data_IF_878512852317
#
_entry.id   IF_878512852317
#
_cell.length_a   1.000
_cell.length_b   1.000
_cell.length_c   1.000
_cell.angle_alpha   90.00
_cell.angle_beta   90.00
_cell.angle_gamma   90.00
#
_symmetry.space_group_name_H-M   'P 1'
#
loop_
_entity.id
_entity.type
_entity.pdbx_description
1 polymer ?
#
# COMPACT_ATOMS: atom_id res chain seq x y z
N UNK A 1 4.86 23.07 7.18
CA UNK A 1 5.53 22.05 6.71
C UNK A 1 4.30 21.11 6.22
N UNK A 2 5.21 20.43 4.88
CA UNK A 2 4.17 19.40 4.49
C UNK A 2 4.57 18.06 5.21
N UNK A 3 4.16 16.85 4.04
CA UNK A 3 4.21 15.51 4.78
C UNK A 3 5.73 15.41 4.68
N UNK A 4 6.45 15.32 3.71
CA UNK A 4 8.21 15.68 3.79
C UNK A 4 8.61 15.38 5.08
N UNK A 5 8.62 16.47 6.56
CA UNK A 5 8.80 16.23 7.62
C UNK A 5 8.47 14.30 8.40
N UNK A 6 7.79 14.03 7.71
CA UNK A 6 7.96 12.22 8.24
C UNK A 6 8.93 11.73 7.15
N UNK A 7 9.52 11.93 6.22
CA UNK A 7 10.71 10.88 5.41
C UNK A 7 11.94 11.82 5.79
N UNK A 8 13.18 12.15 6.66
CA UNK A 8 13.80 12.84 6.71
C UNK A 8 14.95 11.89 5.90
N UNK A 9 15.53 10.83 5.95
CA UNK A 9 16.83 10.41 4.77
C UNK A 9 16.22 9.23 4.13
N UNK A 10 16.74 9.30 3.01
CA UNK A 10 16.57 7.88 1.96
C UNK A 10 18.03 7.75 1.83
N UNK A 11 18.79 6.61 2.11
CA UNK A 11 19.67 5.91 1.45
C UNK A 11 19.56 4.97 0.86
N UNK A 12 19.90 5.72 -0.46
CA UNK A 12 19.49 4.40 -2.08
C UNK A 12 21.08 3.66 -2.01
N UNK A 13 21.02 2.64 -2.08
CA UNK A 13 22.19 1.31 -2.18
C UNK A 13 21.58 0.55 -3.51
N UNK A 14 22.51 0.81 -4.47
CA UNK A 14 22.53 -0.33 -5.50
C UNK A 14 23.56 -1.77 -4.91
N UNK A 15 23.23 -2.47 -4.82
CA UNK A 15 23.89 -3.76 -4.54
C UNK A 15 24.00 -5.04 -5.48
N UNK A 16 23.36 -5.12 -6.72
CA UNK A 16 23.40 -5.96 -8.09
C UNK A 16 23.79 -4.65 -9.34
N UNK A 17 24.76 -3.80 -9.09
CA UNK A 17 24.88 -2.86 -10.32
C UNK A 17 25.43 -3.13 -11.88
N UNK A 18 25.59 -4.69 -11.57
CA UNK A 18 26.06 -5.41 -12.31
C UNK A 18 24.23 -6.27 -13.60
N UNK A 19 23.47 -6.32 -12.66
CA UNK A 19 22.46 -7.34 -13.20
C UNK A 19 21.64 -5.58 -14.17
N UNK A 20 20.76 -6.56 -14.93
CA UNK A 20 20.12 -5.88 -16.46
C UNK A 20 19.04 -5.52 -15.76
N UNK A 21 18.22 -5.72 -14.47
CA UNK A 21 17.75 -4.91 -14.29
C UNK A 21 18.19 -3.89 -13.03
N UNK A 22 19.13 -3.63 -12.40
CA UNK A 22 19.44 -2.73 -12.23
C UNK A 22 19.59 -0.91 -13.27
N UNK A 23 20.59 -1.55 -14.35
CA UNK A 23 20.33 -0.73 -15.22
C UNK A 23 18.90 -0.38 -16.14
N UNK A 24 18.19 -1.42 -16.33
CA UNK A 24 17.12 -0.71 -16.90
C UNK A 24 16.52 0.45 -15.16
N UNK A 25 16.74 -0.11 -14.36
CA UNK A 25 16.22 0.43 -13.02
C UNK A 25 16.45 2.04 -13.42
N UNK A 26 17.87 2.50 -13.40
CA UNK A 26 18.42 3.46 -13.40
C UNK A 26 18.14 4.43 -14.73
N UNK A 27 17.39 3.64 -16.19
CA UNK A 27 17.43 4.05 -16.84
C UNK A 27 15.77 4.75 -16.85
N UNK A 28 15.32 4.11 -16.17
CA UNK A 28 13.50 4.47 -15.52
C UNK A 28 13.51 5.77 -14.54
N UNK A 29 14.64 5.25 -13.61
CA UNK A 29 14.17 6.09 -12.43
C UNK A 29 16.09 7.43 -12.47
N UNK A 30 16.01 8.65 -12.84
CA UNK A 30 17.25 9.24 -12.43
C UNK A 30 17.60 9.74 -11.34
N UNK A 31 16.88 10.25 -10.76
CA UNK A 31 16.71 10.86 -9.17
C UNK A 31 15.87 10.05 -8.29
N UNK A 32 16.44 8.49 -7.50
CA UNK A 32 15.72 7.76 -6.81
C UNK A 32 15.38 8.23 -5.50
N UNK A 33 16.02 9.46 -4.94
CA UNK A 33 15.52 10.08 -3.54
C UNK A 33 14.19 10.93 -3.79
N UNK A 34 14.25 11.91 -4.75
CA UNK A 34 13.29 13.04 -5.21
C UNK A 34 12.03 11.92 -5.44
N UNK A 35 12.41 10.78 -6.39
CA UNK A 35 11.25 9.77 -6.88
C UNK A 35 10.49 9.46 -5.68
N UNK A 36 10.84 8.44 -4.76
CA UNK A 36 10.80 7.79 -3.52
C UNK A 36 10.22 8.67 -2.61
N UNK A 37 10.92 9.93 -2.14
CA UNK A 37 9.50 11.30 -1.95
C UNK A 37 8.34 11.24 -2.34
N UNK A 38 8.12 11.44 -3.84
CA UNK A 38 7.01 12.08 -4.49
C UNK A 38 5.81 10.90 -4.25
N UNK A 39 6.22 9.76 -4.22
CA UNK A 39 5.75 8.44 -3.92
C UNK A 39 5.16 8.66 -2.54
N UNK A 40 5.99 8.68 -1.79
CA UNK A 40 6.02 8.64 -0.13
C UNK A 40 4.79 10.05 0.42
N UNK A 41 5.06 11.14 -0.28
CA UNK A 41 4.18 12.02 -0.15
C UNK A 41 2.53 11.61 -0.80
N UNK A 42 2.64 11.24 -2.22
CA UNK A 42 1.12 10.69 -2.56
C UNK A 42 0.63 9.35 -1.44
N UNK A 43 1.73 8.46 -1.22
CA UNK A 43 0.78 7.63 -0.26
C UNK A 43 0.29 8.20 1.38
N UNK A 44 1.14 9.30 1.85
CA UNK A 44 0.84 9.86 2.91
C UNK A 44 -0.66 10.91 2.70
N UNK A 45 -0.54 11.41 1.54
CA UNK A 45 -1.46 12.30 0.99
C UNK A 45 -3.10 11.51 0.52
N UNK A 46 -2.91 10.06 0.75
CA UNK A 46 -3.73 9.26 0.80
C UNK A 46 -4.62 9.02 1.71
N UNK A 47 -3.44 8.27 2.86
CA UNK A 47 -3.99 8.01 4.19
C UNK A 47 -4.11 8.96 5.02
N UNK A 48 -4.23 10.33 5.00
CA UNK A 48 -3.70 11.32 6.18
C UNK A 48 -4.74 12.98 5.55
N UNK A 49 -5.93 13.30 6.29
CA UNK A 49 -6.14 14.22 5.95
C UNK A 49 -5.01 15.40 6.34
N UNK A 50 -4.17 15.73 7.25
CA UNK A 50 -3.41 16.88 7.19
C UNK A 50 -1.64 15.89 7.82
N UNK A 51 -0.31 16.85 7.22
CA UNK A 51 0.47 16.57 7.80
C UNK A 51 0.62 16.75 9.23
N UNK A 52 -0.44 17.11 9.98
CA UNK A 52 -0.27 17.16 11.47
C UNK A 52 -0.79 16.05 12.35
N UNK A 53 -1.26 14.91 11.12
CA UNK A 53 -1.92 13.71 11.79
C UNK A 53 -1.13 12.50 12.40
N UNK A 54 -1.57 11.77 13.23
CA UNK A 54 -0.35 10.50 13.67
C UNK A 54 0.05 10.05 12.92
N UNK A 55 0.91 10.65 12.19
CA UNK A 55 2.21 9.76 10.73
C UNK A 55 2.79 8.96 11.56
N UNK A 56 3.17 7.74 11.50
CA UNK A 56 4.51 7.19 11.68
C UNK A 56 5.68 7.97 11.35
N UNK A 57 6.53 8.17 11.81
CA UNK A 57 8.01 9.20 11.80
C UNK A 57 9.27 8.25 10.96
N UNK A 58 9.14 8.51 9.70
CA UNK A 58 10.46 7.15 8.95
C UNK A 58 11.87 8.28 9.13
N UNK A 59 12.42 8.26 9.70
CA UNK A 59 13.76 8.42 9.79
C UNK A 59 14.61 8.15 8.84
N UNK A 60 14.75 7.18 8.83
CA UNK A 60 15.59 6.78 7.51
C UNK A 60 14.84 5.69 6.67
N UNK A 61 15.34 5.42 5.67
CA UNK A 61 14.83 4.45 4.56
C UNK A 61 15.65 4.33 3.67
N UNK A 62 16.27 3.18 3.84
CA UNK A 62 16.90 1.96 3.23
C UNK A 62 16.52 1.73 2.10
N UNK A 63 16.87 2.15 0.94
CA UNK A 63 16.08 1.47 -0.12
C UNK A 63 17.14 1.21 -1.03
N UNK A 64 16.98 -0.67 -1.05
CA UNK A 64 18.04 -0.93 -1.76
C UNK A 64 17.65 -1.98 -2.94
N UNK A 65 18.29 -1.82 -4.49
CA UNK A 65 18.40 -3.14 -5.66
C UNK A 65 19.13 -3.87 -4.81
N UNK A 66 18.01 -5.28 -5.26
CA UNK A 66 19.23 -6.96 -4.65
C UNK A 66 18.75 -7.48 -5.91
N UNK A 67 19.50 -8.48 -6.31
CA UNK A 67 19.50 -9.33 -7.61
C UNK A 67 18.93 -10.75 -6.79
N UNK A 68 17.84 -10.55 -5.94
CA UNK A 68 17.16 -11.58 -5.75
C UNK A 68 15.78 -12.17 -5.87
N UNK A 69 14.89 -13.41 -5.57
CA UNK A 69 13.69 -13.82 -5.83
C UNK A 69 13.04 -12.91 -4.95
N UNK A 70 11.33 -13.06 -5.87
CA UNK A 70 10.42 -12.00 -5.32
C UNK A 70 10.50 -10.66 -5.65
N UNK A 71 9.60 -10.09 -5.09
CA UNK A 71 9.41 -8.16 -5.92
C UNK A 71 9.91 -7.48 -4.97
N UNK A 72 9.97 -7.25 -3.87
CA UNK A 72 10.25 -6.15 -2.79
C UNK A 72 9.36 -6.26 -1.56
N UNK A 73 9.98 -6.03 -0.66
CA UNK A 73 9.59 -5.96 0.52
C UNK A 73 9.72 -5.13 1.79
N UNK A 74 9.12 -4.25 2.89
CA UNK A 74 9.58 -3.74 3.82
C UNK A 74 9.77 -4.44 4.95
N UNK A 75 10.58 -4.16 5.29
CA UNK A 75 11.46 -4.60 7.19
C UNK A 75 12.52 -3.19 7.96
N UNK A 76 12.36 -3.62 9.27
CA UNK A 76 12.58 -2.44 9.82
C UNK A 76 11.37 -1.81 10.63
N UNK A 77 11.73 -1.09 11.91
CA UNK A 77 10.66 -0.87 12.99
C UNK A 77 11.39 0.58 13.46
N UNK A 78 10.40 1.20 14.21
CA UNK A 78 10.79 2.41 14.95
C UNK A 78 11.54 3.60 13.97
N UNK A 79 11.17 4.05 12.62
CA UNK A 79 11.26 4.71 11.74
C UNK A 79 12.78 4.27 11.47
N UNK A 80 13.32 3.38 11.43
CA UNK A 80 14.09 2.94 10.56
C UNK A 80 14.22 2.02 9.87
N UNK A 81 13.56 1.90 8.18
CA UNK A 81 13.08 1.30 7.85
C UNK A 81 13.94 0.88 6.38
N UNK A 82 13.80 -0.80 5.92
CA UNK A 82 14.60 -0.86 4.82
C UNK A 82 13.84 -1.44 3.47
N UNK A 83 13.31 -0.96 2.65
CA UNK A 83 12.87 -1.59 1.43
C UNK A 83 13.67 -2.08 0.64
N UNK A 84 13.64 -3.71 0.30
CA UNK A 84 14.52 -4.28 -1.09
C UNK A 84 13.35 -3.86 -2.67
N UNK A 85 14.14 -3.83 -3.71
CA UNK A 85 13.74 -3.90 -4.78
C UNK A 85 14.03 -5.03 -5.72
N UNK A 86 13.56 -6.39 -5.91
CA UNK A 86 14.43 -7.33 -7.35
C UNK A 86 14.47 -6.55 -8.33
N UNK A 87 15.66 -6.65 -8.44
CA UNK A 87 16.20 -6.17 -9.88
C UNK A 87 15.66 -7.27 -10.64
N UNK A 88 15.67 -8.57 -10.59
CA UNK A 88 14.94 -9.69 -11.27
C UNK A 88 13.47 -8.98 -11.54
N UNK A 89 12.88 -8.96 -10.77
CA UNK A 89 11.81 -8.11 -11.15
C UNK A 89 11.41 -7.47 -11.75
N UNK A 90 12.61 -5.96 -11.94
CA UNK A 90 12.46 -5.11 -12.43
C UNK A 90 12.44 -5.14 -14.22
N UNK A 91 13.61 -6.41 -14.23
CA UNK A 91 14.13 -7.48 -15.61
C UNK A 91 13.12 -7.80 -16.22
N UNK A 92 11.76 -8.74 -15.02
CA UNK A 92 10.81 -9.33 -15.96
C UNK A 92 9.64 -8.43 -16.27
N UNK A 93 9.27 -7.66 -15.51
CA UNK A 93 8.78 -6.17 -16.35
C UNK A 93 9.11 -5.53 -17.24
N UNK A 94 10.31 -5.31 -17.67
CA UNK A 94 10.93 -5.32 -18.82
C UNK A 94 10.59 -5.91 -20.09
N UNK A 95 10.06 -7.36 -19.91
CA UNK A 95 10.38 -8.52 -21.32
C UNK A 95 9.90 -8.06 -22.43
N UNK A 96 8.41 -6.99 -22.77
CA UNK A 96 8.24 -6.02 -23.55
C UNK A 96 8.97 -4.88 -23.87
N UNK A 97 10.31 -4.75 -23.73
CA UNK A 97 11.28 -3.66 -23.42
C UNK A 97 10.48 -2.29 -23.65
N UNK A 98 9.60 -2.59 -22.75
CA UNK A 98 8.75 -1.29 -22.47
C UNK A 98 9.00 -0.37 -20.95
N UNK A 99 9.87 0.62 -21.22
CA UNK A 99 10.15 1.39 -20.14
C UNK A 99 8.89 1.79 -19.64
N UNK A 100 8.03 1.99 -19.92
CA UNK A 100 6.74 2.82 -19.33
C UNK A 100 6.12 2.29 -18.52
N UNK A 101 5.94 0.86 -19.12
CA UNK A 101 5.62 -0.39 -18.14
C UNK A 101 6.40 -0.80 -17.32
N UNK A 102 7.51 -0.55 -17.61
CA UNK A 102 8.42 -0.54 -15.98
C UNK A 102 8.33 -0.16 -14.50
N UNK A 103 8.25 1.54 -15.21
CA UNK A 103 8.17 2.36 -14.73
C UNK A 103 6.98 2.61 -13.84
N UNK A 104 5.73 1.99 -14.81
CA UNK A 104 4.32 2.16 -13.52
C UNK A 104 4.41 1.18 -12.48
N UNK A 105 5.26 -0.24 -13.09
CA UNK A 105 5.13 -1.51 -12.03
C UNK A 105 6.10 -1.11 -10.95
N UNK A 106 7.38 -0.15 -11.45
CA UNK A 106 8.20 0.40 -10.10
C UNK A 106 7.35 1.21 -9.17
N UNK A 107 6.35 2.21 -9.97
CA UNK A 107 5.53 3.19 -8.97
C UNK A 107 4.64 2.03 -7.89
N UNK A 108 3.79 1.12 -8.58
CA UNK A 108 3.09 0.32 -7.92
C UNK A 108 3.43 -0.11 -6.91
N UNK A 109 4.84 -0.77 -7.05
CA UNK A 109 5.34 -1.60 -5.66
C UNK A 109 5.79 -0.49 -4.80
N UNK A 110 6.36 0.69 -5.06
CA UNK A 110 7.02 1.66 -4.51
C UNK A 110 5.24 2.37 -3.56
N UNK A 111 4.23 2.27 -3.62
CA UNK A 111 3.54 2.18 -3.27
C UNK A 111 2.50 2.03 -2.24
N UNK A 112 3.05 0.33 -2.19
CA UNK A 112 2.58 -0.71 -1.44
C UNK A 112 3.34 -0.32 -0.51
N UNK A 113 4.70 -0.74 -0.71
CA UNK A 113 5.85 -1.08 0.57
C UNK A 113 5.69 0.35 1.22
N UNK A 114 5.69 1.71 0.73
CA UNK A 114 5.78 3.07 1.54
C UNK A 114 4.37 2.95 2.09
N UNK A 115 3.13 2.38 2.22
CA UNK A 115 2.18 2.43 2.97
C UNK A 115 2.45 1.88 4.01
N UNK A 116 3.42 0.58 4.03
CA UNK A 116 3.94 -0.17 5.52
C UNK A 116 4.38 0.98 6.23
N UNK A 117 5.45 1.62 5.15
CA UNK A 117 6.03 2.63 6.46
C UNK A 117 5.33 3.95 6.82
N UNK A 118 4.23 4.21 6.61
CA UNK A 118 3.72 5.55 7.17
C UNK A 118 1.82 4.92 7.39
N UNK A 119 1.43 4.01 7.23
CA UNK A 119 0.49 3.25 7.80
C UNK A 119 -0.15 3.06 9.23
N UNK A 120 -0.80 3.11 9.90
CA UNK A 120 -1.04 2.68 11.29
C UNK A 120 -1.31 1.18 11.26
N UNK A 121 -1.58 0.99 12.43
CA UNK A 121 -1.68 -0.60 13.11
C UNK A 121 -2.78 -0.87 13.65
N UNK A 122 -3.52 -1.98 13.24
CA UNK A 122 -4.58 -2.28 14.34
C UNK A 122 -4.09 -2.58 16.00
N UNK A 123 -4.84 -2.02 16.75
CA UNK A 123 -4.38 -2.02 18.00
C UNK A 123 -5.35 -3.37 19.07
N UNK A 124 -4.97 -3.94 19.82
CA UNK A 124 -5.35 -4.56 20.69
C UNK A 124 -6.05 -6.62 19.93
N UNK A 125 -5.57 -6.56 19.05
CA UNK A 125 -5.65 -8.08 18.72
C UNK A 125 -4.55 -9.16 18.11
N UNK A 126 -3.70 -8.49 18.64
CA UNK A 126 -2.42 -9.07 18.11
C UNK A 126 -1.19 -8.06 17.21
N UNK A 127 -0.33 -9.20 16.34
CA UNK A 127 0.27 -8.77 15.56
C UNK A 127 0.08 -9.29 13.96
N UNK A 128 1.23 -8.87 12.92
CA UNK A 128 1.38 -9.24 11.61
C UNK A 128 1.19 -10.53 11.94
N UNK A 129 2.23 -10.89 12.58
CA UNK A 129 3.12 -12.61 12.57
C UNK A 129 1.60 -13.26 13.20
N UNK A 130 0.54 -12.91 14.25
CA UNK A 130 -0.31 -13.84 15.05
C UNK A 130 -1.37 -13.23 15.20
N UNK A 131 -1.92 -12.33 14.21
CA UNK A 131 -3.31 -12.20 13.94
C UNK A 131 -3.66 -12.14 12.14
N UNK A 132 -4.32 -12.88 11.72
CA UNK A 132 -4.98 -13.10 10.58
C UNK A 132 -5.45 -11.78 9.52
N UNK A 133 -6.29 -10.82 10.78
CA UNK A 133 -6.94 -9.73 10.66
C UNK A 133 -6.10 -8.83 10.70
N UNK A 134 -5.67 -8.38 11.87
CA UNK A 134 -4.10 -7.75 11.48
C UNK A 134 -3.73 -7.49 10.14
N UNK A 135 -3.07 -8.98 9.41
CA UNK A 135 -2.28 -8.90 8.46
C UNK A 135 -3.50 -8.88 7.14
N UNK A 136 -4.77 -8.80 7.13
CA UNK A 136 -5.43 -8.61 6.08
C UNK A 136 -5.17 -6.72 5.62
N UNK A 137 -6.01 -6.51 7.14
CA UNK A 137 -5.85 -5.04 7.17
C UNK A 137 -4.32 -4.70 6.45
N UNK A 138 -3.22 -4.92 7.27
CA UNK A 138 -2.26 -4.31 6.87
C UNK A 138 -1.91 -4.46 5.04
N UNK A 139 -1.89 -5.69 4.47
CA UNK A 139 -1.64 -5.82 2.94
C UNK A 139 -2.64 -5.22 2.23
N UNK A 140 -3.94 -5.43 2.53
CA UNK A 140 -5.27 -5.02 2.33
C UNK A 140 -5.20 -3.06 2.01
N UNK A 141 -4.78 -2.57 2.53
CA UNK A 141 -4.79 -1.12 3.30
C UNK A 141 -3.44 -0.56 2.07
N UNK A 142 -2.24 -1.03 1.84
CA UNK A 142 -0.82 -1.11 0.92
C UNK A 142 -1.83 -1.17 -0.76
N UNK A 143 -2.02 -2.02 -0.65
CA UNK A 143 -3.25 -2.50 -2.35
C UNK A 143 -4.68 -1.41 -2.26
N UNK A 144 -5.20 -1.21 -1.43
CA UNK A 144 -6.28 -0.07 -1.25
C UNK A 144 -5.45 1.23 -1.44
N UNK A 145 -4.57 2.13 -1.09
CA UNK A 145 -3.40 2.90 -1.39
C UNK A 145 -3.29 2.80 -3.06
N UNK A 146 -2.72 1.54 -3.15
CA UNK A 146 -1.94 1.63 -4.66
C UNK A 146 -3.22 1.41 -5.82
N UNK A 147 -4.10 0.79 -5.48
CA UNK A 147 -5.49 0.83 -6.27
C UNK A 147 -5.82 2.51 -6.45
N UNK A 148 -6.23 3.05 -5.05
CA UNK A 148 -6.50 4.47 -5.55
C UNK A 148 -5.15 6.00 -6.38
N UNK A 149 -4.19 5.39 -6.16
CA UNK A 149 -3.21 5.96 -6.97
C UNK A 149 -2.86 5.03 -8.34
N UNK A 150 -3.89 4.89 -8.94
CA UNK A 150 -3.71 4.40 -10.24
C UNK A 150 -2.20 3.69 -10.18
N UNK A 151 -1.91 2.37 -9.72
CA UNK A 151 -0.86 1.57 -9.53
C UNK A 151 -1.13 0.17 -9.97
N UNK A 152 -1.98 -0.07 -10.53
CA UNK A 152 -2.88 -1.51 -11.69
C UNK A 152 -3.45 -1.57 -12.45
N UNK A 153 -3.62 -2.19 -13.35
CA UNK A 153 -4.53 -2.12 -14.88
C UNK A 153 -6.13 -1.98 -14.05
N UNK A 154 -6.29 -1.22 -13.67
CA UNK A 154 -7.52 -1.49 -13.30
C UNK A 154 -8.19 -2.99 -12.93
N UNK A 155 -9.71 -3.35 -13.61
CA UNK A 155 -10.53 -4.47 -13.65
C UNK A 155 -9.42 -5.55 -14.16
N UNK A 156 -8.97 -5.06 -15.22
CA UNK A 156 -7.67 -6.65 -14.67
C UNK A 156 -6.79 -6.93 -14.60
N UNK A 157 -6.08 -6.20 -12.99
CA UNK A 157 -5.74 -6.84 -12.09
C UNK A 157 -6.31 -7.19 -10.82
N UNK A 158 -8.04 -6.98 -10.88
CA UNK A 158 -8.56 -7.16 -10.23
C UNK A 158 -8.73 -8.51 -9.50
N UNK A 159 -9.11 -9.08 -8.78
CA UNK A 159 -8.72 -10.77 -8.23
C UNK A 159 -10.62 -10.81 -8.35
N UNK A 160 -11.03 -11.92 -8.76
CA UNK A 160 -12.71 -12.58 -8.42
C UNK A 160 -13.12 -13.16 -7.47
N UNK A 161 -14.26 -12.93 -6.91
CA UNK A 161 -14.28 -13.61 -5.29
C UNK A 161 -13.78 -13.66 -4.15
N UNK A 162 -13.87 -14.67 -3.31
CA UNK A 162 -13.31 -14.84 -1.84
C UNK A 162 -13.32 -14.01 -0.92
N UNK A 163 -12.84 -13.28 -0.22
CA UNK A 163 -13.00 -12.60 0.86
C UNK A 163 -11.98 -10.95 1.27
N UNK A 164 -12.59 -10.16 1.43
CA UNK A 164 -11.72 -9.67 2.28
C UNK A 164 -11.19 -9.11 3.50
N UNK A 165 -10.76 -10.84 3.93
CA UNK A 165 -10.23 -11.31 4.87
C UNK A 165 -8.67 -12.29 4.37
N UNK A 166 -8.55 -11.81 2.92
CA UNK A 166 -7.44 -12.21 2.10
C UNK A 166 -6.42 -11.42 1.79
N UNK A 167 -6.43 -10.27 2.41
CA UNK A 167 -5.80 -9.37 2.05
C UNK A 167 -5.66 -8.72 0.80
N UNK A 168 -4.19 -7.72 0.66
CA UNK A 168 -3.85 -7.61 -1.05
C UNK A 168 -4.97 -7.38 -1.16
N UNK A 169 -4.75 -7.41 -2.87
CA UNK A 169 -5.76 -6.71 -4.38
C UNK A 169 -7.41 -7.52 -3.88
N UNK A 170 -7.36 -8.24 -3.04
CA UNK A 170 -9.10 -8.43 -2.77
C UNK A 170 -9.45 -7.23 -1.90
N UNK A 171 -8.99 -7.19 -0.86
CA UNK A 171 -9.03 -6.38 0.60
C UNK A 171 -9.16 -5.25 -0.33
N UNK A 172 -7.86 -4.75 -1.27
CA UNK A 172 -7.82 -3.11 -1.43
C UNK A 172 -8.48 -2.65 -2.86
N UNK A 173 -8.84 -3.54 -3.73
CA UNK A 173 -9.96 -3.16 -4.54
C UNK A 173 -11.54 -3.43 -3.45
N UNK A 174 -11.61 -3.84 -2.79
CA UNK A 174 -13.19 -3.52 -2.30
C UNK A 174 -13.05 -1.78 -1.13
N UNK A 175 -11.37 -2.18 -0.75
CA UNK A 175 -11.52 -0.33 0.25
C UNK A 175 -11.71 0.61 -0.89
N UNK A 176 -11.19 0.08 -1.76
CA UNK A 176 -11.10 1.68 -3.41
C UNK A 176 -12.73 1.56 -3.72
N UNK A 177 -13.03 0.84 -3.80
CA UNK A 177 -14.73 0.52 -4.27
C UNK A 177 -15.17 1.53 -3.48
N UNK A 178 -15.28 0.98 -1.99
CA UNK A 178 -16.02 1.51 -0.86
C UNK A 178 -15.27 3.32 -0.62
N UNK A 179 -14.51 3.50 -1.26
CA UNK A 179 -13.72 5.36 -1.15
C UNK A 179 -14.43 5.62 -1.93
N UNK A 180 -15.04 5.38 -3.25
CA UNK A 180 -15.43 5.52 -4.30
C UNK A 180 -17.09 6.08 -4.36
N UNK A 181 -17.59 4.98 -3.67
CA UNK A 181 -19.14 4.79 -3.83
C UNK A 181 -19.67 5.03 -2.53
N UNK A 182 -19.39 5.31 -0.85
CA UNK A 182 -19.53 4.87 -0.11
C UNK A 182 -18.92 6.34 0.45
N UNK A 183 -17.88 6.84 0.51
CA UNK A 183 -17.09 8.17 1.61
C UNK A 183 -15.47 8.01 0.71
N UNK A 184 -15.39 9.18 -0.09
CA UNK A 184 -13.57 9.61 -0.50
C UNK A 184 -12.63 9.40 0.37
N UNK A 185 -13.12 9.98 1.46
CA UNK A 185 -12.17 9.56 2.63
C UNK A 185 -12.23 8.22 3.12
N UNK A 186 -12.61 7.37 2.95
CA UNK A 186 -12.98 6.45 3.64
C UNK A 186 -11.21 5.24 3.84
N UNK A 187 -10.67 5.89 3.08
CA UNK A 187 -9.22 4.78 3.35
C UNK A 187 -8.41 5.76 4.36
N UNK A 188 -8.80 6.95 4.92
CA UNK A 188 -8.10 7.58 5.58
C UNK A 188 -8.65 7.64 7.17
N UNK A 189 -10.24 7.02 6.95
CA UNK A 189 -10.74 7.08 8.07
C UNK A 189 -10.33 5.67 8.79
N UNK A 190 -10.68 4.66 7.61
CA UNK A 190 -10.35 3.72 8.13
C UNK A 190 -8.84 2.99 8.45
N UNK A 191 -7.78 4.34 8.20
CA UNK A 191 -6.23 4.18 8.72
C UNK A 191 -6.40 4.83 10.34
N UNK A 192 -7.39 5.61 10.32
CA UNK A 192 -7.38 6.12 11.42
C UNK A 192 -8.06 5.42 12.50
N UNK A 193 -9.16 4.57 12.62
CA UNK A 193 -9.62 3.50 12.70
C UNK A 193 -8.82 2.72 14.03
N UNK A 194 -7.83 2.65 13.50
CA UNK A 194 -6.44 1.95 14.19
C UNK A 194 -6.17 2.19 15.41
N UNK A 195 -6.43 3.56 15.85
CA UNK A 195 -6.07 4.40 17.11
C UNK A 195 -7.14 4.55 17.79
N UNK A 196 -8.24 4.34 17.12
CA UNK A 196 -9.57 4.89 17.77
C UNK A 196 -10.55 3.59 18.57
N UNK A 197 -10.59 2.56 17.68
CA UNK A 197 -11.05 1.43 17.92
C UNK A 197 -10.25 0.39 18.41
N UNK A 198 -10.77 0.55 19.40
CA UNK A 198 -9.17 -1.18 20.53
C UNK A 198 -10.34 -2.09 21.46
N UNK A 199 -10.49 -2.94 21.65
CA UNK A 199 -9.75 -3.59 20.19
C UNK A 199 -10.51 -3.50 19.05
N UNK A 200 -9.62 -3.64 18.28
CA UNK A 200 -9.69 -3.23 16.73
C UNK A 200 -10.58 -4.69 15.61
N UNK A 201 -11.48 -4.02 14.98
CA UNK A 201 -12.37 -5.04 14.62
C UNK A 201 -12.99 -4.21 13.16
N UNK A 202 -13.33 -5.18 12.32
CA UNK A 202 -13.94 -5.08 10.84
C UNK A 202 -14.92 -3.81 11.10
N UNK A 203 -16.33 -4.57 12.02
CA UNK A 203 -17.02 -3.99 11.58
C UNK A 203 -16.98 -2.50 12.63
N UNK A 204 -16.12 -2.97 13.62
CA UNK A 204 -16.17 -1.21 14.20
C UNK A 204 -15.14 0.11 13.80
N UNK A 205 -14.22 -0.81 13.08
CA UNK A 205 -13.95 -0.05 12.05
C UNK A 205 -14.76 0.87 10.94
N UNK A 206 -15.62 -0.05 9.94
CA UNK A 206 -16.61 0.40 9.24
C UNK A 206 -17.01 1.24 9.69
N UNK A 207 -17.75 0.84 11.05
CA UNK A 207 -18.79 1.81 11.63
C UNK A 207 -17.88 3.02 12.22
N UNK A 208 -16.94 3.26 12.69
CA UNK A 208 -16.11 4.20 12.54
C UNK A 208 -15.96 4.75 11.63
N UNK A 209 -15.66 4.62 10.36
CA UNK A 209 -15.36 5.20 9.30
C UNK A 209 -17.28 6.03 8.75
N UNK A 210 -17.64 5.14 8.56
CA UNK A 210 -19.39 5.54 7.73
C UNK A 210 -20.58 5.68 8.67
N UNK A 211 -20.40 5.07 9.66
CA UNK A 211 -21.68 5.11 10.74
C UNK A 211 -22.08 3.43 11.25
N UNK A 212 -22.90 3.60 12.57
CA UNK A 212 -23.23 2.48 13.22
C UNK A 212 -24.27 1.36 12.06
N UNK A 213 -24.95 1.75 10.73
CA UNK A 213 -25.32 1.44 9.90
C UNK A 213 -24.16 0.23 9.10
N UNK A 214 -23.54 0.24 9.08
CA UNK A 214 -22.64 -0.58 8.15
C UNK A 214 -22.14 -1.53 8.72
N UNK A 215 -21.83 -2.69 7.78
CA UNK A 215 -20.93 -3.43 8.29
C UNK A 215 -20.02 -3.93 7.54
N UNK A 216 -18.82 -4.98 7.78
CA UNK A 216 -17.93 -5.58 6.79
C UNK A 216 -18.42 -6.51 5.87
N UNK A 217 -19.11 -7.15 6.60
CA UNK A 217 -19.63 -8.38 5.63
C UNK A 217 -20.77 -7.69 4.43
N UNK A 218 -21.34 -6.70 5.15
CA UNK A 218 -22.69 -6.20 4.03
C UNK A 218 -22.12 -5.07 3.23
N UNK A 219 -21.05 -4.35 3.74
CA UNK A 219 -20.83 -3.74 1.94
C UNK A 219 -19.26 -4.93 1.25
N UNK A 220 -18.54 -5.88 2.08
CA UNK A 220 -18.18 -6.83 0.99
C UNK A 220 -19.33 -7.50 -0.01
N UNK A 221 -20.68 -7.63 0.65
CA UNK A 221 -21.64 -7.86 -0.11
C UNK A 221 -22.01 -7.40 -1.56
N UNK A 222 -21.88 -6.16 -0.86
CA UNK A 222 -22.71 -4.86 -1.83
C UNK A 222 -21.40 -4.78 -2.89
N UNK A 223 -20.09 -4.48 -2.47
CA UNK A 223 -19.17 -4.65 -3.62
C UNK A 223 -19.14 -5.81 -4.64
N UNK A 224 -19.75 -7.30 -3.77
CA UNK A 224 -19.14 -8.74 -5.04
C UNK A 224 -20.70 -8.13 -5.87
N UNK A 225 -21.90 -7.66 -5.60
CA UNK A 225 -23.20 -7.54 -6.15
C UNK A 225 -22.29 -6.37 -7.25
N UNK A 226 -22.30 -5.50 -7.27
CA UNK A 226 -21.84 -3.97 -7.87
C UNK A 226 -21.01 -4.84 -8.92
N UNK A 227 -19.90 -5.67 -8.82
CA UNK A 227 -18.60 -5.63 -9.57
C UNK A 227 -19.52 -6.56 -10.36
N UNK A 228 -20.42 -7.63 -10.39
CA UNK A 228 -21.16 -8.67 -11.09
C UNK A 228 -20.32 -10.22 -10.26
N UNK A 229 -19.68 -10.26 -9.48
CA UNK A 229 -19.19 -11.36 -9.01
C UNK A 229 -19.71 -12.30 -8.31
N UNK A 230 -21.17 -12.14 -7.52
CA UNK A 230 -22.11 -12.86 -7.19
C UNK A 230 -23.21 -12.03 -8.03
N UNK A 231 -24.98 -13.26 -7.94
CA UNK A 231 -25.69 -12.68 -8.08
C UNK A 231 -26.82 -12.61 -6.74
N UNK A 232 -27.58 -11.29 -7.34
CA UNK A 232 -29.08 -11.33 -5.76
C UNK A 232 -29.74 -12.97 -5.87
#
# INVERSE_FOLDING_TARGET
MGFDRHLNHIIFTDKAPKSKGSHIYHAIVSNPDAYIRDVARTVMQTLYFSPNDSIPMCRTLHYTLEDIDGISAKNGDNGNISIFYSTRHVEKSFEQQDTAKVLFETRGVLLHELTHAFQLEPQGIGNYGSNRTFWAFIEGMADAVRVACDGFHGETDRPKGGSYKDGYRRTGYFFNWVREHKDKDFLRKMNRSTLEVIPWSWDGAVQYALGTQYTMDGLWYEYQLAIGDITQ
#
